data_IF_937802569013
#
_entry.id   IF_937802569013
#
_cell.length_a   1.000
_cell.length_b   1.000
_cell.length_c   1.000
_cell.angle_alpha   90.00
_cell.angle_beta   90.00
_cell.angle_gamma   90.00
#
_symmetry.space_group_name_H-M   'P 1'
#
loop_
_entity.id
_entity.type
_entity.pdbx_description
1 polymer ?
#
# COMPACT_ATOMS: atom_id res chain seq x y z
N UNK A 1 -2.52 27.42 31.22
CA UNK A 1 -2.77 26.28 30.96
C UNK A 1 -2.23 26.35 29.15
N UNK A 2 -0.85 26.47 29.40
CA UNK A 2 -0.17 27.00 28.15
C UNK A 2 0.80 25.80 27.44
N UNK A 3 0.04 25.48 26.21
CA UNK A 3 0.93 23.98 25.83
C UNK A 3 1.97 24.55 25.10
N UNK A 4 3.45 24.75 26.16
CA UNK A 4 5.08 24.92 25.52
C UNK A 4 4.99 23.72 24.88
N UNK A 5 5.18 23.71 22.82
CA UNK A 5 5.35 23.74 21.95
C UNK A 5 6.43 23.70 21.77
N UNK A 6 7.72 23.43 22.67
CA UNK A 6 9.18 23.47 22.71
C UNK A 6 9.87 22.10 21.74
N UNK A 7 9.79 22.17 20.64
CA UNK A 7 10.54 21.73 19.53
C UNK A 7 11.77 21.04 20.56
N UNK A 8 12.15 19.93 21.45
CA UNK A 8 13.22 19.52 21.98
C UNK A 8 13.92 18.82 20.62
N UNK A 9 14.77 19.35 19.92
CA UNK A 9 15.83 18.53 19.27
C UNK A 9 17.36 18.50 19.41
N UNK A 10 17.31 18.13 20.60
CA UNK A 10 19.11 17.70 21.29
C UNK A 10 19.15 16.61 21.71
N UNK A 11 19.76 15.52 21.10
CA UNK A 11 20.55 14.17 21.79
C UNK A 11 19.95 13.27 21.54
N UNK A 12 20.42 12.69 20.09
CA UNK A 12 20.20 11.39 19.39
C UNK A 12 21.24 10.78 19.58
N UNK A 13 22.05 11.15 20.00
CA UNK A 13 24.15 10.16 19.81
C UNK A 13 23.53 8.97 20.72
N UNK A 14 22.97 8.22 19.85
CA UNK A 14 23.36 6.73 19.90
C UNK A 14 24.18 5.57 18.93
N UNK A 15 25.25 5.70 19.92
CA UNK A 15 26.32 4.99 19.09
C UNK A 15 25.58 3.44 18.98
N UNK A 16 25.35 2.97 18.02
CA UNK A 16 25.20 1.52 17.68
C UNK A 16 26.62 1.72 16.72
N UNK A 17 27.31 0.66 16.66
CA UNK A 17 28.13 0.00 16.55
C UNK A 17 27.34 -0.86 15.66
N UNK A 18 27.24 -0.33 13.79
CA UNK A 18 26.74 -1.16 13.13
C UNK A 18 27.79 -1.61 12.39
N UNK A 19 27.86 -3.24 12.57
CA UNK A 19 28.85 -3.50 11.01
C UNK A 19 28.76 -3.22 9.88
N UNK A 20 29.38 -2.95 9.51
CA UNK A 20 29.07 -3.32 7.39
C UNK A 20 29.17 -4.08 6.74
N UNK A 21 27.37 -4.30 6.75
CA UNK A 21 27.11 -5.31 5.69
C UNK A 21 27.06 -4.74 4.53
N UNK A 22 27.94 -4.96 3.68
CA UNK A 22 28.09 -4.42 2.11
C UNK A 22 26.63 -5.11 1.36
N UNK A 23 25.67 -4.17 1.32
CA UNK A 23 24.58 -4.82 0.11
C UNK A 23 24.95 -4.31 -1.24
N UNK A 24 25.28 -4.52 -2.14
CA UNK A 24 25.05 -4.74 -3.21
C UNK A 24 23.90 -5.34 -3.54
N UNK A 25 22.76 -5.21 -3.46
CA UNK A 25 21.77 -5.55 -4.28
C UNK A 25 21.17 -4.98 -5.30
N UNK A 26 21.02 -5.98 -6.60
CA UNK A 26 19.94 -5.94 -7.59
C UNK A 26 18.41 -5.09 -7.44
N UNK A 27 18.15 -3.61 -7.64
CA UNK A 27 16.87 -3.28 -7.52
C UNK A 27 16.41 -3.66 -8.59
N UNK A 28 15.91 -4.88 -8.80
CA UNK A 28 14.94 -5.34 -9.97
C UNK A 28 13.71 -4.57 -9.77
N UNK A 29 13.63 -3.41 -10.55
CA UNK A 29 12.21 -3.17 -10.98
C UNK A 29 10.99 -3.69 -11.63
N UNK A 30 10.69 -4.87 -11.28
CA UNK A 30 9.10 -5.27 -12.15
C UNK A 30 7.85 -3.85 -12.10
N UNK A 31 7.96 -2.59 -12.68
CA UNK A 31 7.02 -2.07 -13.50
C UNK A 31 6.49 -2.78 -14.75
N UNK A 32 4.81 -3.24 -14.22
CA UNK A 32 3.82 -3.15 -15.42
C UNK A 32 3.82 -4.81 -16.02
N UNK A 33 3.55 -5.64 -15.40
CA UNK A 33 2.37 -6.52 -16.56
C UNK A 33 0.92 -6.10 -16.30
N UNK A 34 0.28 -5.81 -17.37
CA UNK A 34 -0.83 -5.47 -18.06
C UNK A 34 -1.21 -7.52 -17.60
N UNK A 35 -2.32 -6.76 -16.68
CA UNK A 35 -3.05 -8.64 -16.64
C UNK A 35 -4.56 -8.03 -17.48
N UNK A 36 -4.23 -8.45 -18.70
CA UNK A 36 -5.80 -8.10 -19.50
C UNK A 36 -6.92 -9.33 -18.75
N UNK A 37 -8.06 -8.95 -18.28
CA UNK A 37 -9.01 -9.73 -17.50
C UNK A 37 -9.48 -10.63 -18.97
N UNK A 38 -8.73 -11.89 -19.02
CA UNK A 38 -9.47 -12.93 -19.76
C UNK A 38 -10.25 -13.73 -19.28
N UNK A 39 -11.54 -13.56 -19.44
CA UNK A 39 -12.33 -14.75 -18.65
C UNK A 39 -11.92 -16.78 -18.74
N UNK A 40 -10.55 -16.86 -19.22
CA UNK A 40 -10.82 -17.91 -19.66
C UNK A 40 -9.90 -18.71 -18.22
N UNK A 41 -9.71 -18.51 -17.07
CA UNK A 41 -8.69 -18.89 -16.09
C UNK A 41 -8.85 -20.01 -15.53
N UNK A 42 -10.04 -20.45 -15.92
CA UNK A 42 -11.10 -21.78 -15.29
C UNK A 42 -10.39 -23.14 -16.05
N UNK A 43 -9.89 -23.40 -17.32
CA UNK A 43 -9.94 -24.33 -17.84
C UNK A 43 -8.58 -24.57 -17.53
N UNK A 44 -7.44 -24.00 -17.25
CA UNK A 44 -5.99 -24.13 -16.98
C UNK A 44 -5.79 -24.41 -15.42
N UNK A 45 -6.96 -24.68 -14.68
CA UNK A 45 -6.57 -25.45 -13.38
C UNK A 45 -7.09 -26.75 -13.33
N UNK A 46 -8.28 -26.91 -14.58
CA UNK A 46 -8.92 -28.42 -14.68
C UNK A 46 -7.68 -29.16 -15.92
N UNK A 47 -7.42 -28.65 -16.36
CA UNK A 47 -5.93 -29.49 -17.12
C UNK A 47 -5.59 -30.09 -16.88
N UNK A 48 -4.76 -29.34 -16.01
CA UNK A 48 -3.64 -29.55 -14.64
C UNK A 48 -4.06 -30.67 -13.56
N UNK A 49 -5.44 -30.70 -13.22
CA UNK A 49 -5.88 -31.56 -12.04
C UNK A 49 -6.31 -32.54 -13.16
N UNK A 50 -6.41 -32.61 -14.60
CA UNK A 50 -6.43 -33.60 -14.91
C UNK A 50 -4.93 -34.55 -15.32
N UNK A 51 -4.06 -34.02 -15.52
CA UNK A 51 -3.05 -34.05 -15.83
C UNK A 51 -2.41 -35.09 -14.47
N UNK A 52 -2.41 -34.05 -13.08
CA UNK A 52 -2.14 -34.90 -11.75
C UNK A 52 -3.03 -36.35 -12.09
N UNK A 53 -3.92 -36.32 -12.19
CA UNK A 53 -5.17 -37.70 -11.96
C UNK A 53 -4.31 -38.58 -12.99
N UNK A 54 -4.08 -38.21 -14.17
CA UNK A 54 -3.37 -39.54 -15.01
C UNK A 54 -2.11 -39.42 -14.29
N UNK A 55 -1.01 -38.65 -13.66
CA UNK A 55 0.12 -39.29 -13.49
C UNK A 55 -0.47 -40.17 -12.22
N UNK A 56 -1.21 -39.97 -11.36
CA UNK A 56 -1.21 -41.05 -10.15
C UNK A 56 -2.09 -42.11 -10.63
N UNK A 57 -2.99 -42.57 -11.70
CA UNK A 57 -3.06 -43.62 -12.39
C UNK A 57 -1.91 -44.27 -12.92
N UNK A 58 -1.15 -43.61 -13.66
CA UNK A 58 0.23 -44.66 -13.74
C UNK A 58 1.12 -44.80 -13.19
N UNK A 59 1.54 -43.61 -11.59
CA UNK A 59 1.89 -44.65 -10.49
C UNK A 59 1.85 -45.84 -9.95
N UNK A 60 -0.30 -45.84 -9.68
CA UNK A 60 -0.48 -47.11 -9.33
C UNK A 60 -0.42 -48.62 -10.13
N UNK A 61 -0.17 -48.02 -11.39
CA UNK A 61 0.26 -49.05 -12.58
C UNK A 61 1.63 -49.84 -12.20
N UNK A 62 2.26 -48.74 -12.70
CA UNK A 62 3.94 -49.05 -12.17
C UNK A 62 4.15 -49.47 -10.74
N UNK A 63 3.43 -49.05 -9.67
CA UNK A 63 3.36 -49.57 -8.32
C UNK A 63 3.74 -50.96 -8.67
N UNK A 64 2.65 -51.44 -9.18
CA UNK A 64 2.08 -52.69 -9.06
C UNK A 64 2.96 -53.63 -9.83
N UNK A 65 3.74 -53.15 -10.98
CA UNK A 65 4.02 -54.01 -11.80
C UNK A 65 5.69 -54.25 -11.30
N UNK A 66 6.10 -53.02 -10.99
CA UNK A 66 7.61 -52.59 -10.52
C UNK A 66 8.12 -53.92 -9.59
N UNK A 67 7.04 -54.34 -8.64
CA UNK A 67 6.97 -55.80 -7.74
C UNK A 67 7.78 -57.12 -9.42
N UNK A 68 7.06 -57.25 -10.05
CA UNK A 68 7.52 -58.21 -10.58
C UNK A 68 8.17 -58.14 -11.56
N UNK A 69 9.42 -56.76 -12.28
CA UNK A 69 9.52 -56.20 -13.26
C UNK A 69 10.57 -55.13 -12.68
N UNK A 70 12.09 -55.56 -12.06
CA UNK A 70 13.08 -54.66 -11.54
C UNK A 70 13.20 -53.06 -12.54
N UNK A 71 13.55 -53.48 -13.99
CA UNK A 71 13.89 -52.35 -14.60
C UNK A 71 12.81 -51.66 -15.23
N UNK A 72 11.24 -51.59 -14.67
CA UNK A 72 10.30 -50.69 -13.96
C UNK A 72 10.33 -49.65 -13.03
N UNK A 73 12.03 -50.17 -12.15
CA UNK A 73 11.77 -49.54 -10.85
C UNK A 73 12.46 -47.67 -11.29
N UNK A 74 12.87 -47.73 -12.90
CA UNK A 74 13.70 -46.32 -12.99
C UNK A 74 12.55 -45.36 -13.23
N UNK A 75 11.82 -45.72 -14.07
CA UNK A 75 9.97 -45.32 -15.04
C UNK A 75 9.53 -44.94 -13.74
N UNK A 76 9.48 -45.86 -12.71
CA UNK A 76 8.57 -45.07 -11.23
C UNK A 76 8.92 -43.89 -10.15
N UNK A 77 10.58 -44.09 -10.23
CA UNK A 77 11.35 -43.24 -9.89
C UNK A 77 11.16 -41.90 -10.64
N UNK A 78 10.97 -41.51 -12.07
CA UNK A 78 10.89 -40.14 -12.79
C UNK A 78 9.56 -40.12 -12.58
N UNK A 79 8.74 -41.05 -12.72
CA UNK A 79 7.03 -40.74 -12.44
C UNK A 79 6.48 -40.05 -11.20
N UNK A 80 7.93 -40.72 -10.00
CA UNK A 80 7.45 -39.97 -8.91
C UNK A 80 7.78 -38.18 -8.79
N UNK A 81 8.87 -37.88 -9.71
CA UNK A 81 9.77 -37.04 -9.31
C UNK A 81 9.04 -35.89 -10.48
N UNK A 82 7.86 -36.08 -11.20
CA UNK A 82 7.57 -35.67 -11.92
C UNK A 82 6.21 -35.22 -11.47
N UNK A 83 5.42 -36.17 -10.72
CA UNK A 83 4.66 -35.47 -9.44
C UNK A 83 4.58 -34.73 -8.32
N UNK A 84 6.08 -35.08 -7.71
CA UNK A 84 6.71 -33.86 -6.96
C UNK A 84 6.44 -32.40 -7.60
N UNK A 85 6.64 -32.83 -8.88
CA UNK A 85 7.27 -31.21 -9.23
C UNK A 85 5.42 -30.50 -9.41
N UNK A 86 4.74 -31.36 -10.12
CA UNK A 86 3.83 -30.68 -10.64
C UNK A 86 2.70 -30.28 -9.13
N UNK A 87 2.81 -31.07 -8.22
CA UNK A 87 2.27 -30.38 -6.76
C UNK A 87 2.98 -29.35 -6.55
N UNK A 88 4.42 -29.31 -6.76
CA UNK A 88 4.97 -27.94 -6.36
C UNK A 88 4.20 -26.87 -6.67
N UNK A 89 4.01 -27.15 -8.29
CA UNK A 89 3.81 -25.76 -9.32
C UNK A 89 2.55 -25.70 -8.79
N UNK A 90 1.91 -26.51 -8.90
CA UNK A 90 0.28 -26.35 -8.53
C UNK A 90 0.23 -25.67 -6.43
N UNK A 91 0.98 -25.54 -5.83
CA UNK A 91 0.86 -25.29 -5.06
C UNK A 91 1.72 -23.48 -4.75
N UNK A 92 2.67 -23.36 -5.51
CA UNK A 92 3.11 -22.22 -6.03
C UNK A 92 1.68 -21.27 -6.60
N UNK A 93 0.79 -22.26 -7.40
CA UNK A 93 0.03 -21.35 -8.47
C UNK A 93 -1.43 -21.05 -6.95
N UNK A 94 -1.78 -21.74 -6.46
CA UNK A 94 -2.72 -21.23 -5.38
C UNK A 94 -2.37 -20.32 -4.67
N UNK A 95 -1.30 -20.41 -3.82
CA UNK A 95 -0.12 -20.25 -3.15
C UNK A 95 -0.62 -18.44 -3.51
N UNK A 96 0.21 -17.92 -4.78
CA UNK A 96 -0.70 -17.19 -5.65
C UNK A 96 -2.06 -16.19 -6.05
N UNK A 97 -2.95 -17.18 -5.82
CA UNK A 97 -4.37 -17.07 -6.03
C UNK A 97 -4.66 -16.75 -4.26
N UNK A 98 -4.46 -17.85 -3.57
CA UNK A 98 -4.30 -16.95 -2.17
C UNK A 98 -4.14 -15.64 -1.79
N UNK A 99 -2.53 -15.58 -1.96
CA UNK A 99 -2.21 -14.46 -1.75
C UNK A 99 -3.12 -12.86 -2.27
N UNK A 100 -3.42 -12.99 -4.24
CA UNK A 100 -3.93 -12.12 -4.75
C UNK A 100 -5.44 -11.55 -3.90
N UNK A 101 -6.14 -12.87 -3.26
CA UNK A 101 -7.37 -12.88 -2.87
C UNK A 101 -7.40 -11.73 -1.35
N UNK A 102 -6.22 -12.71 -0.64
CA UNK A 102 -5.72 -11.53 0.80
C UNK A 102 -5.78 -10.37 0.47
N UNK A 103 -4.93 -9.60 -0.44
CA UNK A 103 -4.92 -8.10 -0.59
C UNK A 103 -5.65 -8.02 -1.24
N UNK A 104 -6.75 -8.45 -2.23
CA UNK A 104 -8.13 -7.70 -2.81
C UNK A 104 -9.12 -7.51 -1.72
N UNK A 105 -9.37 -8.67 -1.07
CA UNK A 105 -10.39 -8.80 0.40
C UNK A 105 -10.08 -8.25 1.79
N UNK A 106 -8.90 -8.00 1.80
CA UNK A 106 -8.22 -8.02 3.03
C UNK A 106 -8.15 -6.64 3.60
N UNK A 107 -7.72 -5.94 4.15
CA UNK A 107 -7.70 -4.40 5.02
C UNK A 107 -6.32 -4.06 3.98
N UNK A 108 -6.92 -2.70 3.56
CA UNK A 108 -5.75 -2.05 2.87
C UNK A 108 -5.34 -1.04 3.73
N UNK A 109 -5.85 -0.90 5.00
CA UNK A 109 -5.14 0.14 5.76
C UNK A 109 -4.52 -0.60 6.59
N UNK A 110 -4.32 -1.90 6.98
CA UNK A 110 -3.41 -2.39 7.32
C UNK A 110 -2.13 -3.05 6.64
N UNK A 111 -2.21 -3.15 5.23
CA UNK A 111 -1.30 -3.18 3.98
C UNK A 111 -0.67 -1.81 3.66
N UNK A 112 -0.98 -1.08 4.03
CA UNK A 112 -0.61 0.46 3.46
C UNK A 112 0.31 0.58 5.05
N UNK A 113 -0.22 0.21 5.71
CA UNK A 113 0.40 0.57 7.12
C UNK A 113 2.00 -0.38 7.14
N UNK A 114 2.13 -1.68 6.95
CA UNK A 114 2.95 -2.45 6.79
C UNK A 114 3.60 -1.97 6.11
N UNK A 115 3.30 -1.46 4.86
CA UNK A 115 4.28 -0.80 3.74
C UNK A 115 5.20 0.32 4.37
N UNK A 116 4.20 1.19 5.15
CA UNK A 116 4.41 2.56 5.27
C UNK A 116 5.74 2.40 6.41
N UNK A 117 5.21 1.09 7.58
CA UNK A 117 6.45 0.99 8.73
C UNK A 117 7.94 0.12 7.98
N UNK A 118 7.63 -0.40 7.05
CA UNK A 118 9.09 -1.03 6.08
C UNK A 118 9.47 -0.39 5.43
N UNK A 119 8.85 0.38 4.86
CA UNK A 119 9.74 2.32 4.18
C UNK A 119 9.56 3.46 4.89
N UNK A 120 9.75 3.28 6.42
CA UNK A 120 9.89 3.95 7.29
C UNK A 120 11.35 4.30 6.46
N UNK A 121 11.54 6.12 6.11
CA UNK A 121 12.31 6.45 5.85
C UNK A 121 13.38 7.04 6.98
N UNK A 122 14.68 6.05 6.79
CA UNK A 122 15.67 7.12 7.69
C UNK A 122 15.81 8.77 7.51
N UNK A 123 15.65 9.44 8.46
CA UNK A 123 15.93 10.46 8.26
C UNK A 123 16.66 11.11 7.17
N UNK A 124 16.32 11.77 6.17
CA UNK A 124 17.05 12.29 5.01
C UNK A 124 17.97 13.53 5.97
N UNK A 125 19.28 13.46 6.22
CA UNK A 125 19.89 14.50 6.66
C UNK A 125 20.19 15.33 5.71
N UNK A 126 19.66 16.99 6.09
CA UNK A 126 20.04 18.24 5.23
C UNK A 126 22.05 18.23 5.19
N UNK A 127 22.51 18.12 4.04
CA UNK A 127 23.44 18.23 4.34
C UNK A 127 24.02 19.71 3.99
N UNK A 128 23.22 20.66 3.17
CA UNK A 128 23.84 21.77 2.90
C UNK A 128 22.34 22.50 2.79
N UNK A 129 22.51 23.89 3.18
CA UNK A 129 21.24 24.80 2.76
C UNK A 129 21.99 26.60 2.30
N UNK A 130 21.56 27.23 1.61
CA UNK A 130 22.00 27.95 1.44
C UNK A 130 21.25 29.41 1.86
N UNK A 131 22.24 30.51 2.37
CA UNK A 131 21.23 31.37 3.52
C UNK A 131 21.90 32.62 2.41
N UNK A 132 20.51 33.50 2.26
CA UNK A 132 21.00 35.16 1.88
C UNK A 132 22.25 35.66 2.44
N UNK A 133 22.65 35.44 4.18
CA UNK A 133 24.06 36.20 4.47
C UNK A 133 25.03 35.43 3.96
N UNK A 134 25.03 33.64 3.98
CA UNK A 134 26.43 33.09 3.77
C UNK A 134 25.98 32.16 2.65
N UNK A 135 27.26 32.25 1.91
CA UNK A 135 26.86 31.42 0.95
C UNK A 135 27.43 30.04 1.06
N UNK A 136 26.47 29.20 0.96
CA UNK A 136 26.40 27.84 1.31
C UNK A 136 27.23 27.52 2.86
N UNK A 137 26.15 26.82 4.08
CA UNK A 137 26.01 26.69 5.30
C UNK A 137 26.07 25.04 4.90
N UNK A 138 27.26 24.45 5.55
CA UNK A 138 27.41 22.64 5.79
C UNK A 138 27.46 21.93 7.02
N UNK A 139 27.69 22.87 8.44
CA UNK A 139 27.62 22.50 9.47
C UNK A 139 26.47 22.17 9.89
N UNK A 140 26.19 20.75 10.92
CA UNK A 140 24.66 20.63 11.30
C UNK A 140 24.43 21.95 12.06
N UNK A 141 25.18 22.26 13.28
CA UNK A 141 24.58 23.09 13.85
C UNK A 141 24.45 24.78 13.74
N UNK A 142 25.18 25.15 12.50
CA UNK A 142 25.01 26.22 11.56
C UNK A 142 23.48 25.94 10.98
N UNK A 143 23.53 25.03 10.34
CA UNK A 143 21.96 24.50 9.73
C UNK A 143 20.62 24.72 10.85
N UNK A 144 20.97 23.86 12.08
CA UNK A 144 19.80 24.10 12.61
C UNK A 144 19.71 25.40 13.52
N UNK A 145 20.64 26.34 13.26
CA UNK A 145 20.68 27.81 13.63
C UNK A 145 19.73 28.60 12.85
N UNK A 146 20.05 28.26 11.70
CA UNK A 146 19.71 28.81 10.60
C UNK A 146 18.09 28.65 10.43
N UNK A 147 17.88 27.43 10.94
CA UNK A 147 16.36 27.13 10.41
C UNK A 147 15.65 27.44 11.49
N UNK A 148 16.02 27.55 12.65
CA UNK A 148 15.41 27.98 14.12
C UNK A 148 15.49 29.72 13.69
N UNK A 149 15.90 30.28 13.59
CA UNK A 149 15.91 31.81 13.02
C UNK A 149 14.98 32.56 11.70
N UNK A 150 14.86 31.25 11.06
CA UNK A 150 13.87 31.04 9.80
C UNK A 150 12.64 30.89 10.39
N UNK A 151 12.52 30.44 11.34
CA UNK A 151 11.00 29.77 11.65
C UNK A 151 10.58 31.03 12.73
N UNK A 152 11.75 31.66 13.48
CA UNK A 152 11.30 32.60 14.94
C UNK A 152 11.01 33.67 13.84
N UNK A 153 11.79 34.17 12.89
CA UNK A 153 10.98 35.43 12.24
C UNK A 153 9.39 34.98 11.31
N UNK A 154 9.57 33.68 10.95
CA UNK A 154 8.46 33.99 9.85
C UNK A 154 6.97 33.69 11.14
N UNK A 155 7.25 33.37 12.34
CA UNK A 155 5.78 33.33 13.64
C UNK A 155 6.04 34.36 14.21
N UNK A 156 6.77 34.92 13.97
CA UNK A 156 7.03 35.75 15.43
C UNK A 156 6.90 37.24 14.39
N UNK A 157 6.73 37.15 13.67
CA UNK A 157 5.95 38.53 12.46
C UNK A 157 4.57 38.77 12.44
N UNK A 158 4.16 39.92 13.30
CA UNK A 158 2.48 40.18 13.58
C UNK A 158 1.95 39.92 12.07
N UNK A 159 0.71 39.18 12.23
CA UNK A 159 -0.13 39.41 10.99
C UNK A 159 -0.60 40.58 10.62
N UNK A 160 -0.07 41.83 10.13
CA UNK A 160 -0.23 43.25 9.72
C UNK A 160 -1.56 43.08 8.81
N UNK A 161 -2.17 42.02 8.76
CA UNK A 161 -3.25 42.18 7.48
C UNK A 161 -4.63 43.14 8.27
N UNK A 162 -4.96 44.49 7.97
CA UNK A 162 -5.96 45.03 8.43
C UNK A 162 -7.11 44.11 8.17
N UNK A 163 -7.95 44.34 8.84
CA UNK A 163 -9.61 43.46 9.11
C UNK A 163 -10.01 43.62 7.94
N UNK A 164 -9.76 45.26 7.50
CA UNK A 164 -10.64 46.00 6.42
C UNK A 164 -10.00 45.37 5.03
N UNK A 165 -8.54 44.98 5.05
CA UNK A 165 -8.27 43.76 3.67
C UNK A 165 -9.27 42.80 3.30
N UNK A 166 -9.17 42.15 4.84
CA UNK A 166 -9.97 41.10 4.53
C UNK A 166 -10.72 41.36 4.07
N UNK A 167 -12.01 41.88 4.86
CA UNK A 167 -13.37 42.31 4.66
C UNK A 167 -13.50 42.69 3.03
N UNK A 168 -12.35 43.53 2.50
CA UNK A 168 -11.98 44.08 0.91
C UNK A 168 -12.17 42.85 0.39
N UNK A 169 -11.04 41.99 0.50
CA UNK A 169 -10.85 40.62 -0.31
C UNK A 169 -12.31 39.43 -0.28
N UNK A 170 -12.52 39.37 0.52
CA UNK A 170 -14.13 38.80 1.19
C UNK A 170 -15.25 38.83 0.40
N UNK A 171 -15.53 40.76 0.44
CA UNK A 171 -16.23 41.38 -0.52
C UNK A 171 -16.35 40.96 -1.92
N UNK A 172 -14.67 40.92 -2.51
CA UNK A 172 -14.67 41.21 -3.82
C UNK A 172 -14.84 39.59 -4.73
N UNK A 173 -15.08 38.51 -3.54
CA UNK A 173 -15.23 37.15 -4.06
C UNK A 173 -16.54 36.89 -4.31
N UNK A 174 -17.69 36.51 -5.63
CA UNK A 174 -18.60 36.72 -5.61
C UNK A 174 -19.09 34.82 -5.51
N UNK A 175 -19.36 34.87 -4.56
CA UNK A 175 -19.63 32.99 -4.36
C UNK A 175 -20.95 33.03 -4.94
N UNK A 176 -21.29 31.72 -5.72
CA UNK A 176 -22.21 31.19 -6.56
C UNK A 176 -23.56 30.96 -5.17
N UNK A 177 -24.88 31.77 -5.31
CA UNK A 177 -25.61 31.06 -4.79
C UNK A 177 -26.66 30.24 -4.62
N UNK A 178 -26.80 29.23 -4.54
CA UNK A 178 -27.55 28.19 -4.56
C UNK A 178 -29.29 28.65 -4.84
N UNK A 179 -29.95 27.80 -5.89
CA UNK A 179 -30.80 28.23 -6.38
C UNK A 179 -31.86 27.88 -5.28
N UNK A 180 -32.67 28.55 -4.98
CA UNK A 180 -34.08 28.01 -4.32
C UNK A 180 -34.73 26.43 -3.86
N UNK A 181 -34.98 25.99 -5.33
CA UNK A 181 -35.14 24.84 -5.60
C UNK A 181 -33.94 23.64 -5.13
N UNK A 182 -33.05 23.87 -5.46
CA UNK A 182 -31.73 23.04 -5.02
C UNK A 182 -31.80 23.26 -3.63
N UNK A 183 -31.77 24.17 -2.70
CA UNK A 183 -32.07 24.34 -0.92
C UNK A 183 -33.06 23.63 -0.63
N UNK A 184 -34.41 23.81 -1.71
CA UNK A 184 -35.36 22.87 -0.75
C UNK A 184 -35.26 21.31 -1.41
N UNK A 185 -34.00 20.87 -2.17
CA UNK A 185 -34.16 19.59 -2.45
C UNK A 185 -33.32 19.24 -1.27
N UNK A 186 -32.11 20.03 -1.13
CA UNK A 186 -31.62 19.90 0.40
C UNK A 186 -31.40 19.50 1.56
N UNK A 187 -32.82 20.31 2.08
CA UNK A 187 -33.48 20.09 2.94
C UNK A 187 -34.60 19.24 3.14
N UNK A 188 -34.73 18.41 2.17
CA UNK A 188 -35.98 17.61 1.96
C UNK A 188 -35.52 16.24 2.95
N UNK A 189 -36.33 15.77 3.21
CA UNK A 189 -36.47 14.26 4.04
C UNK A 189 -35.45 13.47 3.40
N UNK A 190 -34.73 12.23 3.55
CA UNK A 190 -33.76 11.09 3.12
C UNK A 190 -34.97 9.96 2.89
N UNK A 191 -35.19 9.60 1.60
CA UNK A 191 -35.85 7.96 1.30
C UNK A 191 -35.11 6.87 1.60
N UNK A 192 -35.79 6.03 2.23
CA UNK A 192 -35.32 4.89 2.01
C UNK A 192 -34.53 4.04 0.47
N UNK A 193 -35.48 4.61 -0.25
CA UNK A 193 -35.09 3.92 -1.96
C UNK A 193 -33.70 4.86 -2.01
N UNK A 194 -33.52 6.08 -2.09
CA UNK A 194 -32.26 7.04 -2.11
C UNK A 194 -31.09 6.19 -1.57
N UNK A 195 -31.28 5.72 0.27
CA UNK A 195 -30.47 5.24 0.67
C UNK A 195 -29.87 3.18 -0.04
N UNK A 196 -31.00 3.20 -0.54
CA UNK A 196 -30.54 1.75 -1.37
C UNK A 196 -30.31 1.93 -2.60
N UNK A 197 -30.16 2.52 -3.36
CA UNK A 197 -29.79 3.25 -4.59
C UNK A 197 -28.34 3.59 -4.29
N UNK A 198 -28.24 4.58 -3.62
CA UNK A 198 -27.15 5.19 -2.88
C UNK A 198 -25.75 3.73 -2.31
N UNK A 199 -26.32 2.92 -1.99
CA UNK A 199 -25.65 2.02 -1.26
C UNK A 199 -25.39 1.30 -2.38
N UNK A 200 -26.12 0.71 -3.28
CA UNK A 200 -25.75 -0.18 -4.82
C UNK A 200 -24.49 0.66 -5.56
N UNK A 201 -24.72 1.82 -5.73
CA UNK A 201 -23.60 2.69 -6.40
C UNK A 201 -22.39 2.79 -5.96
N UNK A 202 -22.29 2.92 -4.77
CA UNK A 202 -21.06 3.22 -3.70
C UNK A 202 -19.95 2.27 -4.01
N UNK A 203 -18.51 3.06 -3.77
CA UNK A 203 -17.49 2.09 -4.48
C UNK A 203 -17.27 1.39 -3.12
N UNK A 204 -17.17 0.12 -3.38
CA UNK A 204 -16.60 -1.05 -2.40
C UNK A 204 -15.17 -0.90 -1.80
N UNK A 205 -14.96 -1.40 -0.89
CA UNK A 205 -13.86 -1.68 -0.12
C UNK A 205 -13.01 -0.43 -0.19
N UNK A 206 -13.63 0.24 0.45
CA UNK A 206 -13.32 1.30 1.11
C UNK A 206 -13.72 0.86 3.06
N UNK A 207 -12.86 1.69 3.95
CA UNK A 207 -12.89 1.34 5.35
C UNK A 207 -14.19 1.75 5.56
N UNK A 208 -14.71 1.47 6.35
CA UNK A 208 -16.07 1.57 7.45
C UNK A 208 -15.69 3.14 7.84
N UNK A 209 -16.71 4.09 7.70
CA UNK A 209 -16.81 4.94 8.60
C UNK A 209 -16.75 4.93 10.39
N UNK A 210 -16.93 5.88 10.94
CA UNK A 210 -17.11 5.72 12.56
C UNK A 210 -18.26 5.06 12.65
N UNK A 211 -19.26 4.68 12.51
CA UNK A 211 -20.69 3.77 12.40
C UNK A 211 -19.95 2.03 12.52
N UNK A 212 -18.61 1.73 12.00
CA UNK A 212 -17.81 0.76 11.92
C UNK A 212 -19.07 -0.39 10.76
N UNK A 213 -19.66 0.26 9.58
CA UNK A 213 -20.44 -0.47 8.88
C UNK A 213 -20.01 -0.62 7.85
N UNK A 214 -19.15 -1.64 7.30
CA UNK A 214 -18.99 -1.88 5.52
C UNK A 214 -19.80 -1.69 4.58
N UNK A 215 -19.83 -1.19 3.41
CA UNK A 215 -20.31 -1.31 2.29
C UNK A 215 -21.18 -2.88 1.96
N UNK A 216 -19.96 -3.93 2.26
CA UNK A 216 -20.06 -5.63 1.56
C UNK A 216 -21.20 -5.90 2.81
N UNK A 217 -22.68 -6.04 2.58
CA UNK A 217 -23.20 -6.74 2.88
C UNK A 217 -24.31 -7.41 1.78
#
# INVERSE_FOLDING_TARGET
MERSWLFDWADGNRNEQRHSASSHGLRLTDRGRNYEAGHGAAGLGEHRMCELKQIEDQLGILERDSISQPHLTQQLREARAEHTQLIERLRKFDYGKYRERAHREGDRAGTLLARLMRDEPSPIPIIQINTPQQNNITTQLEINMAFRDYYTVLYSAPLIIARAEIDSFLTTIELPALQEEARKKLSAQITQGEIRETIKDMARKKAAGSDGLPFEF
#
